data_IF_399082969783
#
_entry.id   IF_399082969783
#
_cell.length_a   1.000
_cell.length_b   1.000
_cell.length_c   1.000
_cell.angle_alpha   90.00
_cell.angle_beta   90.00
_cell.angle_gamma   90.00
#
_symmetry.space_group_name_H-M   'P 1'
#
loop_
_entity.id
_entity.type
_entity.pdbx_description
1 polymer ?
#
# COMPACT_ATOMS: atom_id res chain seq x y z
N UNK A 1 6.61 -21.22 26.47
CA UNK A 1 7.44 -20.70 27.95
C UNK A 1 6.96 -19.79 28.25
N UNK A 2 6.46 -19.02 29.62
CA UNK A 2 6.12 -17.76 29.32
C UNK A 2 7.16 -16.80 29.48
N UNK A 3 7.18 -15.26 29.22
CA UNK A 3 8.21 -14.83 29.18
C UNK A 3 7.39 -13.31 29.48
N UNK A 4 6.39 -12.67 29.92
CA UNK A 4 5.66 -11.69 30.13
C UNK A 4 7.20 -10.09 30.20
N UNK A 5 7.89 -9.90 29.12
CA UNK A 5 8.50 -8.67 29.45
C UNK A 5 7.59 -7.44 29.64
N UNK A 6 7.18 -7.40 31.20
CA UNK A 6 6.47 -6.00 31.17
C UNK A 6 7.70 -5.45 31.75
N UNK A 7 8.12 -4.41 30.51
CA UNK A 7 9.12 -3.32 30.37
C UNK A 7 9.53 -2.97 29.11
N UNK A 8 8.98 -2.08 28.87
CA UNK A 8 9.07 -0.93 27.16
C UNK A 8 7.66 0.32 27.32
N UNK A 9 7.63 1.07 28.48
CA UNK A 9 7.41 1.92 28.43
C UNK A 9 8.36 3.14 29.26
N UNK A 10 8.32 3.85 28.41
CA UNK A 10 9.79 4.91 28.59
C UNK A 10 11.01 3.94 28.24
N UNK A 11 11.99 4.33 27.13
CA UNK A 11 12.34 5.88 27.00
C UNK A 11 12.22 6.41 25.34
N UNK A 12 11.60 7.37 25.23
CA UNK A 12 11.96 8.44 24.69
C UNK A 12 12.85 9.43 25.80
N UNK A 13 14.17 9.40 25.57
CA UNK A 13 14.74 10.52 26.74
C UNK A 13 14.14 12.06 26.11
N UNK A 14 13.65 12.88 26.93
CA UNK A 14 14.03 14.18 26.82
C UNK A 14 15.06 14.89 25.78
N UNK A 15 16.48 14.11 26.43
CA UNK A 15 17.53 14.39 25.33
C UNK A 15 16.97 14.28 23.56
N UNK A 16 16.54 13.14 23.30
CA UNK A 16 16.09 13.26 21.57
C UNK A 16 15.30 14.28 20.92
N UNK A 17 15.20 15.30 21.87
CA UNK A 17 14.41 16.51 21.31
C UNK A 17 14.84 18.03 21.38
N UNK A 18 16.25 17.55 21.74
CA UNK A 18 17.03 19.12 21.21
C UNK A 18 17.80 18.84 19.72
N UNK A 19 17.57 19.27 19.07
CA UNK A 19 17.80 19.10 17.86
C UNK A 19 18.30 20.86 17.02
N UNK A 20 20.12 20.14 16.90
CA UNK A 20 20.70 21.68 16.57
C UNK A 20 20.74 21.47 14.87
N UNK A 21 19.61 20.64 14.63
CA UNK A 21 19.72 20.05 12.80
C UNK A 21 19.05 20.62 12.15
N UNK A 22 18.07 21.13 12.41
CA UNK A 22 16.48 21.78 11.75
C UNK A 22 16.70 22.24 10.31
N UNK A 23 17.62 23.14 10.27
CA UNK A 23 18.41 23.45 8.82
C UNK A 23 18.75 22.23 8.00
N UNK A 24 18.88 20.93 8.27
CA UNK A 24 19.12 20.07 6.92
C UNK A 24 18.53 19.44 6.59
N UNK A 25 16.92 19.32 6.95
CA UNK A 25 15.54 19.01 6.58
C UNK A 25 15.00 20.32 6.18
N UNK A 26 15.06 21.52 5.48
CA UNK A 26 14.40 22.26 5.24
C UNK A 26 13.95 22.35 4.15
N UNK A 27 12.86 22.27 3.61
CA UNK A 27 12.44 21.96 2.24
C UNK A 27 12.39 23.01 1.33
N UNK A 28 12.61 24.20 2.02
CA UNK A 28 11.83 25.85 1.25
C UNK A 28 12.83 25.92 0.47
N UNK A 29 14.17 25.49 0.24
CA UNK A 29 15.19 25.37 -0.35
C UNK A 29 14.87 24.41 -1.47
N UNK A 30 13.91 23.62 -2.03
CA UNK A 30 13.65 22.86 -2.85
C UNK A 30 12.73 23.45 -4.00
N UNK A 31 13.10 23.07 -5.18
CA UNK A 31 12.48 23.48 -6.29
C UNK A 31 10.97 23.39 -6.48
N UNK A 32 10.23 24.57 -6.57
CA UNK A 32 8.55 23.88 -6.68
C UNK A 32 8.50 22.83 -7.03
N UNK A 33 7.19 22.39 -5.95
CA UNK A 33 6.71 20.80 -7.04
C UNK A 33 5.26 20.99 -7.80
N UNK A 34 5.83 20.85 -9.25
CA UNK A 34 4.62 21.06 -10.03
C UNK A 34 3.79 19.89 -9.69
N UNK A 35 2.51 19.97 -9.15
CA UNK A 35 1.50 18.69 -9.46
C UNK A 35 0.73 18.73 -10.61
N UNK A 36 0.52 17.66 -10.78
CA UNK A 36 -0.81 17.61 -11.72
C UNK A 36 -1.84 18.04 -11.43
N UNK A 37 -2.97 18.77 -12.41
CA UNK A 37 -4.17 19.71 -12.42
C UNK A 37 -4.80 18.37 -11.72
N UNK A 38 -5.82 18.94 -10.71
CA UNK A 38 -7.16 18.11 -9.78
C UNK A 38 -7.58 17.29 -11.45
N UNK A 39 -7.72 17.72 -12.20
CA UNK A 39 -8.63 16.79 -13.59
C UNK A 39 -8.22 16.38 -14.22
N UNK A 40 -6.40 15.76 -14.16
CA UNK A 40 -5.81 14.52 -14.65
C UNK A 40 -6.23 13.48 -13.94
N UNK A 41 -6.57 12.89 -14.73
CA UNK A 41 -6.53 10.95 -14.37
C UNK A 41 -4.99 10.66 -14.63
N UNK A 42 -4.65 9.95 -13.59
CA UNK A 42 -3.25 9.90 -12.74
C UNK A 42 -3.30 7.96 -13.47
N UNK A 43 -4.31 7.55 -13.34
CA UNK A 43 -4.99 5.88 -13.67
C UNK A 43 -5.03 5.44 -15.05
N UNK A 44 -5.03 6.48 -15.90
CA UNK A 44 -4.62 6.11 -17.39
C UNK A 44 -3.17 6.65 -18.16
N UNK A 45 -3.15 5.64 -18.79
CA UNK A 45 -1.70 6.09 -19.20
C UNK A 45 -1.03 5.03 -19.89
N UNK A 46 0.11 5.44 -19.67
CA UNK A 46 1.15 3.76 -20.16
C UNK A 46 2.78 4.04 -19.65
N UNK A 47 3.01 2.71 -19.55
CA UNK A 47 4.36 2.34 -18.68
C UNK A 47 5.68 2.65 -20.37
N UNK A 48 6.38 3.84 -19.56
CA UNK A 48 7.65 3.95 -20.47
C UNK A 48 8.97 3.65 -19.59
N UNK A 49 9.97 3.41 -20.90
CA UNK A 49 11.19 2.67 -19.88
C UNK A 49 11.89 4.13 -20.00
N UNK A 50 12.94 3.94 -18.63
CA UNK A 50 13.41 5.02 -18.19
C UNK A 50 14.46 4.34 -17.17
N UNK A 51 15.73 3.77 -17.97
CA UNK A 51 16.79 3.83 -16.95
C UNK A 51 17.74 4.61 -16.84
N UNK A 52 16.83 6.01 -16.74
CA UNK A 52 18.12 7.01 -16.30
C UNK A 52 17.43 7.52 -14.95
N UNK A 53 15.74 7.41 -14.57
CA UNK A 53 15.52 7.97 -13.34
C UNK A 53 14.97 6.94 -12.40
N UNK A 54 14.75 5.60 -12.98
CA UNK A 54 14.20 4.53 -12.26
C UNK A 54 15.29 3.18 -12.44
N UNK A 55 15.58 2.51 -11.05
CA UNK A 55 14.48 2.86 -9.74
C UNK A 55 15.11 3.75 -8.91
N UNK A 56 14.44 3.88 -8.01
CA UNK A 56 14.59 5.63 -6.86
C UNK A 56 15.44 4.95 -6.13
N UNK A 57 15.31 3.92 -5.77
CA UNK A 57 16.30 3.18 -4.91
C UNK A 57 17.16 1.90 -5.55
N UNK A 58 18.47 1.49 -5.25
CA UNK A 58 18.65 -0.53 -5.22
C UNK A 58 17.96 -1.45 -4.71
N UNK A 59 17.98 -2.23 -4.53
CA UNK A 59 17.26 -3.30 -3.54
C UNK A 59 18.50 -3.52 -2.70
N UNK A 60 19.40 -3.70 -2.67
CA UNK A 60 20.66 -4.10 -2.19
C UNK A 60 21.06 -2.89 -0.85
N UNK A 61 20.24 -1.52 -1.32
CA UNK A 61 20.71 -0.28 -0.74
C UNK A 61 19.05 -0.21 0.74
N UNK A 62 18.24 -0.94 0.36
CA UNK A 62 17.44 -0.76 1.46
C UNK A 62 17.18 -2.13 2.39
N UNK A 63 17.94 -2.54 3.44
CA UNK A 63 17.92 -3.05 4.70
C UNK A 63 16.71 -3.48 4.89
N UNK A 64 15.63 -2.83 5.00
CA UNK A 64 14.14 -3.15 5.41
C UNK A 64 13.47 -4.44 4.70
N UNK A 65 13.75 -4.32 3.17
CA UNK A 65 12.83 -5.19 2.43
C UNK A 65 12.94 -6.56 2.80
N UNK A 66 12.34 -7.43 2.55
CA UNK A 66 11.94 -8.52 3.38
C UNK A 66 12.64 -9.90 2.29
N UNK A 67 12.80 -10.53 2.35
CA UNK A 67 13.54 -11.69 1.36
C UNK A 67 12.26 -12.10 0.13
N UNK A 68 10.89 -11.77 0.83
CA UNK A 68 9.69 -12.20 -0.09
C UNK A 68 9.69 -11.43 -1.75
N UNK A 69 10.35 -10.14 -1.25
CA UNK A 69 10.59 -9.03 -2.50
C UNK A 69 11.94 -8.84 -3.06
N UNK A 70 12.84 -9.25 -2.19
CA UNK A 70 14.41 -9.21 -2.52
C UNK A 70 14.62 -9.72 -4.01
N UNK A 71 14.07 -9.71 -5.13
CA UNK A 71 14.21 -10.48 -6.39
C UNK A 71 15.93 -10.66 -6.83
N UNK A 72 16.14 -9.74 -6.96
CA UNK A 72 18.30 -9.94 -7.35
C UNK A 72 18.76 -10.63 -6.40
N UNK A 73 18.24 -10.58 -5.31
CA UNK A 73 19.27 -11.54 -4.12
C UNK A 73 18.82 -12.80 -3.79
N UNK A 74 17.50 -12.73 -4.41
CA UNK A 74 16.78 -13.96 -4.83
C UNK A 74 17.12 -15.18 -5.19
N UNK A 75 18.02 -14.45 -6.57
CA UNK A 75 18.35 -15.24 -7.43
C UNK A 75 17.88 -14.90 -8.96
N UNK A 76 17.13 -13.82 -9.11
CA UNK A 76 16.65 -13.66 -10.15
C UNK A 76 17.74 -12.75 -10.91
N UNK A 77 17.30 -13.11 -12.50
CA UNK A 77 18.57 -12.84 -13.43
C UNK A 77 18.35 -11.74 -13.95
N UNK A 78 17.53 -11.17 -14.49
CA UNK A 78 16.98 -9.75 -15.54
C UNK A 78 16.94 -8.78 -14.48
N UNK A 79 16.87 -8.10 -14.84
CA UNK A 79 16.38 -6.67 -13.85
C UNK A 79 15.52 -5.54 -14.11
N UNK A 80 15.30 -5.99 -15.89
CA UNK A 80 14.74 -4.42 -16.32
C UNK A 80 13.46 -4.32 -15.92
N UNK A 81 12.33 -4.80 -15.63
CA UNK A 81 11.23 -4.43 -14.04
C UNK A 81 11.47 -3.15 -13.85
N UNK A 82 12.70 -3.08 -13.17
CA UNK A 82 12.43 -1.66 -12.35
C UNK A 82 13.01 -0.45 -13.19
N UNK A 83 12.98 -0.47 -14.70
CA UNK A 83 13.19 0.84 -14.99
C UNK A 83 12.26 1.13 -16.13
N UNK A 84 10.98 0.87 -15.53
CA UNK A 84 9.66 1.03 -15.96
C UNK A 84 8.98 2.64 -15.23
N UNK A 85 8.49 3.59 -15.81
CA UNK A 85 7.76 5.04 -15.26
C UNK A 85 6.58 4.81 -15.60
N UNK A 86 5.30 5.24 -14.57
CA UNK A 86 4.24 5.07 -15.82
C UNK A 86 3.71 7.02 -15.81
N UNK A 87 3.48 6.91 -17.07
CA UNK A 87 3.09 7.91 -17.96
C UNK A 87 1.91 8.25 -17.87
N UNK A 88 0.96 9.01 -17.13
CA UNK A 88 -0.53 9.47 -17.62
C UNK A 88 -0.12 10.38 -18.84
N UNK A 89 -1.23 9.89 -19.63
CA UNK A 89 -1.49 10.77 -20.68
C UNK A 89 -1.74 12.09 -21.14
N UNK A 90 -2.35 13.03 -20.06
CA UNK A 90 -2.39 14.60 -20.06
C UNK A 90 -1.85 15.21 -19.03
N UNK A 91 -0.36 14.00 -18.32
CA UNK A 91 0.05 14.97 -17.44
C UNK A 91 1.02 14.46 -17.08
N UNK A 92 1.54 14.54 -16.06
CA UNK A 92 2.96 13.80 -16.09
C UNK A 92 2.73 13.72 -14.14
N UNK A 93 3.41 12.72 -13.49
CA UNK A 93 3.76 12.55 -12.02
C UNK A 93 5.10 12.88 -11.66
N UNK A 94 4.96 13.72 -10.63
CA UNK A 94 5.73 14.37 -9.85
C UNK A 94 6.88 13.16 -9.27
N UNK A 95 8.12 13.54 -9.80
CA UNK A 95 9.22 12.29 -9.47
C UNK A 95 9.01 12.37 -7.41
N UNK A 96 9.19 11.50 -7.00
CA UNK A 96 9.01 10.99 -5.55
C UNK A 96 10.06 11.73 -4.82
N UNK A 97 9.83 12.79 -3.95
CA UNK A 97 11.30 13.38 -3.46
C UNK A 97 10.88 13.16 -2.15
N UNK A 98 11.60 12.38 -1.08
CA UNK A 98 11.48 11.76 0.24
C UNK A 98 11.90 12.62 1.40
N UNK A 99 12.05 14.08 1.06
CA UNK A 99 12.40 15.29 1.96
C UNK A 99 10.67 15.64 1.71
N UNK A 100 10.48 15.78 0.89
CA UNK A 100 9.00 16.84 0.79
C UNK A 100 7.68 15.84 1.36
N UNK A 101 7.92 14.43 1.12
CA UNK A 101 6.96 13.40 1.68
C UNK A 101 7.12 13.30 3.16
N UNK A 102 8.58 13.16 3.89
CA UNK A 102 8.81 13.53 5.21
C UNK A 102 8.64 14.23 6.07
N UNK A 103 8.80 15.66 5.39
CA UNK A 103 8.08 16.89 6.31
C UNK A 103 6.68 17.04 5.89
N UNK A 104 6.22 16.66 5.17
CA UNK A 104 4.37 16.42 5.01
C UNK A 104 4.00 15.43 5.68
N UNK A 105 4.59 14.28 6.33
CA UNK A 105 4.53 13.57 7.22
C UNK A 105 5.12 13.89 8.54
N UNK A 106 5.68 14.94 8.81
CA UNK A 106 6.09 15.33 10.28
C UNK A 106 5.27 15.50 11.31
N UNK A 107 5.80 14.11 12.42
CA UNK A 107 4.58 14.58 13.30
C UNK A 107 3.30 13.38 13.21
N UNK A 108 3.00 12.76 12.18
CA UNK A 108 1.98 12.06 12.06
C UNK A 108 2.56 10.69 11.44
N UNK A 109 1.28 9.67 11.76
CA UNK A 109 1.33 8.15 11.75
C UNK A 109 0.41 7.77 9.90
N UNK A 110 1.08 7.74 9.19
CA UNK A 110 0.38 7.09 7.72
C UNK A 110 0.49 5.36 7.91
N UNK A 111 -0.84 4.57 7.87
CA UNK A 111 -0.46 3.33 8.22
C UNK A 111 -1.81 2.89 7.36
N UNK A 112 -0.97 1.62 6.27
CA UNK A 112 -1.24 1.02 5.29
C UNK A 112 -2.25 -0.35 5.97
N UNK A 113 -3.75 -0.62 6.12
CA UNK A 113 -4.37 -1.67 6.00
C UNK A 113 -5.06 -2.22 5.56
N UNK A 114 -4.37 -3.57 5.56
CA UNK A 114 -5.46 -4.98 4.37
C UNK A 114 -4.21 -6.18 4.22
N UNK A 115 -4.35 -6.24 2.96
CA UNK A 115 -3.59 -7.99 2.86
C UNK A 115 -2.22 -7.54 2.61
N UNK A 116 -1.54 -8.66 2.03
CA UNK A 116 -0.18 -8.87 1.87
C UNK A 116 0.08 -7.87 0.87
N UNK A 117 -0.80 -7.21 -0.32
CA UNK A 117 -0.35 -6.33 -1.32
C UNK A 117 -0.17 -5.31 -0.11
N UNK A 118 -0.98 -4.21 0.20
CA UNK A 118 -0.51 -3.69 0.84
C UNK A 118 1.12 -3.53 1.75
N UNK A 119 1.18 -4.52 2.71
CA UNK A 119 2.65 -4.92 3.08
C UNK A 119 3.48 -4.66 1.76
N UNK A 120 3.33 -5.40 0.90
CA UNK A 120 4.46 -4.99 -0.23
C UNK A 120 4.30 -3.66 -0.89
N UNK A 121 3.48 -3.07 -1.07
CA UNK A 121 3.57 -1.13 -0.98
C UNK A 121 4.39 -0.69 0.21
N UNK A 122 3.46 -0.91 1.70
CA UNK A 122 4.42 -0.22 2.38
C UNK A 122 6.10 -0.51 2.67
N UNK A 123 6.25 -1.68 2.24
CA UNK A 123 7.93 -2.41 2.21
C UNK A 123 8.34 -1.18 1.04
N UNK A 124 7.93 -0.79 0.10
CA UNK A 124 8.12 0.15 -1.26
C UNK A 124 8.65 1.39 -0.70
N UNK A 125 7.36 1.45 0.26
CA UNK A 125 7.37 3.64 1.12
C UNK A 125 8.59 3.38 1.81
N UNK A 126 8.21 2.38 2.91
CA UNK A 126 9.75 2.23 3.29
C UNK A 126 11.14 2.66 2.72
N UNK A 127 11.35 2.06 1.41
CA UNK A 127 12.75 2.18 0.76
C UNK A 127 12.68 3.41 0.20
N UNK A 128 11.47 3.90 -0.27
CA UNK A 128 11.89 5.15 -1.12
C UNK A 128 12.03 6.38 0.02
N UNK A 129 11.41 6.34 1.10
CA UNK A 129 12.16 7.10 2.27
C UNK A 129 13.71 7.25 2.78
N UNK A 130 13.85 5.80 3.42
CA UNK A 130 14.65 5.55 4.06
C UNK A 130 15.81 6.07 3.96
N UNK A 131 16.39 6.24 2.58
CA UNK A 131 17.81 6.90 1.94
C UNK A 131 17.70 8.27 2.93
N UNK A 132 17.32 9.15 3.02
CA UNK A 132 17.25 10.67 3.37
C UNK A 132 17.14 10.66 5.07
N UNK A 133 17.48 9.84 5.48
CA UNK A 133 16.99 9.24 6.92
C UNK A 133 18.68 8.67 7.65
N UNK A 134 19.03 9.31 8.96
CA UNK A 134 20.35 9.14 9.11
C UNK A 134 20.43 7.39 10.23
N UNK A 135 21.68 7.07 9.98
CA UNK A 135 21.69 5.69 10.37
C UNK A 135 21.16 5.68 12.01
N UNK A 136 20.90 4.86 12.52
CA UNK A 136 20.25 5.10 14.16
C UNK A 136 19.08 5.67 14.51
N UNK A 137 18.54 6.60 13.74
CA UNK A 137 17.53 7.18 13.44
C UNK A 137 15.95 6.62 12.59
N UNK A 138 16.65 5.62 11.93
CA UNK A 138 15.42 4.82 11.57
C UNK A 138 15.16 3.37 12.15
N UNK A 139 14.47 2.44 12.42
CA UNK A 139 14.09 1.07 12.60
C UNK A 139 12.74 0.86 12.65
N UNK A 140 12.52 -0.69 11.86
CA UNK A 140 11.10 -1.58 11.99
C UNK A 140 11.12 -2.00 13.01
N UNK A 141 10.01 -2.25 13.97
CA UNK A 141 9.26 -2.33 15.10
C UNK A 141 8.16 -3.47 14.41
N UNK A 142 8.06 -4.70 14.75
CA UNK A 142 7.09 -5.92 14.74
C UNK A 142 6.49 -5.80 15.90
N UNK A 143 5.26 -5.76 16.19
CA UNK A 143 4.12 -5.99 17.35
C UNK A 143 2.69 -6.78 17.21
N UNK A 144 2.64 -8.07 17.12
CA UNK A 144 1.45 -8.52 16.84
C UNK A 144 1.23 -8.33 15.35
N UNK A 145 -0.20 -7.76 15.14
CA UNK A 145 -0.42 -7.53 13.42
C UNK A 145 -0.25 -5.94 13.07
N UNK A 146 0.81 -5.79 13.74
CA UNK A 146 1.72 -4.21 13.50
C UNK A 146 3.07 -4.81 12.99
N UNK A 147 3.74 -3.44 11.57
CA UNK A 147 4.62 -2.96 11.15
C UNK A 147 5.06 -2.10 11.21
N UNK A 148 5.94 -1.31 12.42
CA UNK A 148 5.98 0.40 12.17
C UNK A 148 7.59 0.26 11.75
N UNK A 149 7.57 0.98 10.79
CA UNK A 149 8.82 1.93 10.71
C UNK A 149 8.67 3.87 11.54
N UNK A 150 9.45 3.61 12.17
CA UNK A 150 10.04 4.83 12.99
C UNK A 150 10.97 5.60 12.43
N UNK A 151 10.86 7.17 11.59
CA UNK A 151 11.43 7.91 11.29
C UNK A 151 11.65 9.10 12.27
N UNK A 152 12.62 9.07 13.25
CA UNK A 152 12.72 9.67 14.06
C UNK A 152 12.88 11.08 13.63
N UNK A 153 13.86 11.42 13.03
CA UNK A 153 14.16 13.06 12.13
C UNK A 153 13.10 13.37 12.52
N UNK A 154 11.95 12.83 11.63
CA UNK A 154 10.37 13.64 11.53
C UNK A 154 9.56 13.31 12.40
N UNK A 155 9.87 12.56 13.83
CA UNK A 155 9.03 12.57 14.18
C UNK A 155 7.40 11.58 13.94
N UNK A 156 7.40 10.90 12.94
CA UNK A 156 6.58 10.24 11.93
C UNK A 156 6.78 8.72 12.06
N UNK A 157 6.01 8.17 11.35
CA UNK A 157 5.57 6.74 11.39
C UNK A 157 4.90 6.12 10.48
N UNK A 158 5.76 5.10 9.44
CA UNK A 158 5.21 4.41 8.33
C UNK A 158 4.62 3.01 9.07
N UNK A 159 3.40 2.86 8.25
CA UNK A 159 2.55 1.81 9.97
C UNK A 159 2.35 0.49 8.58
N UNK A 160 2.57 -0.71 8.94
CA UNK A 160 1.33 -1.53 8.18
C UNK A 160 0.66 -1.97 9.54
N UNK A 161 -0.34 -2.63 9.01
CA UNK A 161 -1.36 -3.28 9.86
C UNK A 161 -2.38 -4.40 9.03
N UNK A 162 -1.87 -5.68 9.57
CA UNK A 162 -2.43 -6.74 9.22
C UNK A 162 -4.14 -7.08 9.47
N UNK A 163 -4.88 -6.68 7.99
CA UNK A 163 -6.47 -6.60 8.37
C UNK A 163 -6.79 -7.21 6.79
N UNK A 164 -6.19 -8.82 6.55
CA UNK A 164 -6.16 -8.93 4.91
C UNK A 164 -7.80 -8.84 4.46
N UNK A 165 -8.95 -9.89 5.64
CA UNK A 165 -10.37 -9.17 5.11
C UNK A 165 -10.75 -7.64 5.76
N UNK A 166 -10.07 -6.78 6.19
CA UNK A 166 -10.20 -5.72 6.60
C UNK A 166 -11.84 -5.90 8.59
N UNK A 167 -12.60 -6.79 8.11
CA UNK A 167 -13.31 -7.16 9.22
C UNK A 167 -12.21 -8.29 9.88
N UNK A 168 -12.81 -8.93 11.20
CA UNK A 168 -12.28 -9.90 11.94
C UNK A 168 -12.44 -11.52 11.02
N UNK A 169 -11.09 -12.08 10.68
CA UNK A 169 -11.25 -13.63 10.17
C UNK A 169 -10.48 -14.25 11.03
N UNK A 170 -10.91 -15.67 10.73
CA UNK A 170 -10.08 -16.67 11.16
C UNK A 170 -7.97 -16.55 10.75
N UNK A 171 -7.84 -15.57 9.69
CA UNK A 171 -6.88 -15.45 8.58
C UNK A 171 -6.17 -14.15 9.74
N UNK A 172 -6.73 -13.50 10.71
CA UNK A 172 -6.45 -12.37 11.12
C UNK A 172 -4.50 -12.57 11.96
N UNK A 173 -4.24 -13.50 12.26
CA UNK A 173 -2.54 -13.98 12.80
C UNK A 173 -2.04 -13.81 11.44
N UNK A 174 -0.84 -12.47 11.47
CA UNK A 174 -0.10 -12.73 10.42
C UNK A 174 1.32 -13.59 10.66
N UNK A 175 1.29 -14.14 11.55
CA UNK A 175 2.14 -15.45 11.58
C UNK A 175 1.93 -16.73 11.04
N UNK A 176 0.53 -17.21 11.40
CA UNK A 176 -0.18 -18.22 11.02
C UNK A 176 -2.00 -18.02 10.44
N UNK A 177 -1.55 -17.22 9.12
CA UNK A 177 -2.50 -16.51 8.11
C UNK A 177 -2.76 -17.94 7.15
N UNK A 178 -2.19 -18.69 6.83
CA UNK A 178 -1.81 -19.34 5.78
C UNK A 178 -2.75 -21.23 6.09
N UNK A 179 -4.17 -20.71 5.74
CA UNK A 179 -5.03 -21.77 6.15
C UNK A 179 -6.23 -22.16 5.11
N UNK A 180 -6.53 -23.56 5.24
CA UNK A 180 -7.23 -23.64 3.89
C UNK A 180 -8.63 -23.11 3.87
N UNK A 181 -9.41 -23.27 5.10
CA UNK A 181 -10.27 -22.48 4.54
C UNK A 181 -10.78 -20.95 5.70
N UNK A 182 -10.34 -20.31 4.81
CA UNK A 182 -10.85 -18.63 5.43
C UNK A 182 -12.38 -18.20 5.08
N UNK A 183 -12.57 -17.84 6.62
CA UNK A 183 -13.43 -17.49 7.63
C UNK A 183 -13.65 -16.01 7.77
N UNK A 184 -15.07 -15.77 7.46
CA UNK A 184 -15.20 -14.01 7.75
C UNK A 184 -15.83 -13.63 8.99
N UNK A 185 -16.14 -12.46 9.55
CA UNK A 185 -17.04 -12.32 10.51
C UNK A 185 -17.87 -10.29 9.89
N UNK A 186 -18.36 -10.68 8.25
CA UNK A 186 -18.81 -9.32 7.91
C UNK A 186 -18.79 -7.75 8.46
N UNK A 187 -19.65 -8.04 9.93
CA UNK A 187 -20.00 -7.08 10.59
C UNK A 187 -19.68 -6.80 11.74
N UNK A 188 -18.33 -7.44 12.01
CA UNK A 188 -17.18 -7.44 13.00
C UNK A 188 -16.11 -6.69 12.50
N UNK A 189 -15.85 -5.23 12.91
CA UNK A 189 -14.90 -4.44 12.26
C UNK A 189 -13.95 -4.23 13.72
N UNK A 190 -14.46 -3.63 14.65
CA UNK A 190 -14.24 -2.68 15.99
C UNK A 190 -13.06 -3.49 16.51
N UNK A 191 -12.60 -5.20 16.39
CA UNK A 191 -11.72 -5.25 16.81
C UNK A 191 -10.35 -4.68 16.55
N UNK A 192 -10.04 -5.06 14.87
CA UNK A 192 -9.01 -4.09 14.31
C UNK A 192 -9.01 -2.39 14.00
N UNK A 193 -10.27 -1.89 14.00
CA UNK A 193 -10.48 -0.70 13.83
C UNK A 193 -10.14 0.13 14.76
N UNK A 194 -10.33 -0.28 16.18
CA UNK A 194 -9.54 0.36 17.33
C UNK A 194 -8.46 1.15 17.27
N UNK A 195 -7.21 0.61 16.45
CA UNK A 195 -6.60 0.85 16.15
C UNK A 195 -5.99 1.63 15.08
N UNK A 196 -6.77 1.73 13.93
CA UNK A 196 -6.89 2.79 13.47
C UNK A 196 -7.30 4.06 13.34
N UNK A 197 -8.18 4.58 14.62
CA UNK A 197 -7.89 5.73 15.16
C UNK A 197 -7.11 6.80 15.22
N UNK A 198 -6.95 8.21 15.06
CA UNK A 198 -6.34 8.76 15.26
C UNK A 198 -5.02 9.04 14.01
N UNK A 199 -4.81 7.81 13.41
CA UNK A 199 -4.26 7.96 12.09
C UNK A 199 -4.41 9.29 11.29
N UNK A 200 -3.11 9.74 10.55
CA UNK A 200 -3.63 11.00 9.51
C UNK A 200 -3.52 10.55 8.40
N UNK A 201 -2.98 9.20 7.98
CA UNK A 201 -3.51 8.72 6.50
C UNK A 201 -3.72 7.26 6.81
N UNK A 202 -4.72 6.87 6.42
CA UNK A 202 -5.46 5.41 6.23
C UNK A 202 -5.67 5.34 4.64
N UNK A 203 -4.55 4.01 4.65
CA UNK A 203 -4.77 3.26 3.27
C UNK A 203 -5.31 1.81 3.44
N UNK A 204 -5.93 1.70 2.95
CA UNK A 204 -6.58 0.26 2.84
C UNK A 204 -7.02 -0.31 1.26
N UNK A 205 -6.49 -1.44 1.56
CA UNK A 205 -6.88 -2.52 0.56
C UNK A 205 -7.75 -3.72 1.22
N UNK A 206 -8.05 -4.41 0.32
CA UNK A 206 -8.58 -6.05 0.37
C UNK A 206 -9.05 -6.88 -1.16
N UNK A 207 -8.36 -7.62 -1.20
CA UNK A 207 -8.83 -8.45 -2.22
C UNK A 207 -7.95 -9.96 -2.92
N UNK A 208 -6.85 -10.01 -2.66
CA UNK A 208 -6.54 -11.37 -3.32
C UNK A 208 -6.72 -12.83 -2.22
N UNK A 209 -7.46 -12.25 -1.30
CA UNK A 209 -7.71 -13.79 -1.23
C UNK A 209 -9.12 -14.07 -1.08
N UNK A 210 -10.00 -13.47 -1.40
CA UNK A 210 -11.20 -12.94 -2.42
C UNK A 210 -11.62 -14.00 -3.27
N UNK A 211 -10.36 -14.16 -3.74
CA UNK A 211 -9.87 -14.52 -5.15
C UNK A 211 -9.93 -16.58 -4.88
N UNK A 212 -9.52 -17.00 -3.87
CA UNK A 212 -8.98 -18.34 -3.42
C UNK A 212 -10.22 -18.99 -3.69
N UNK A 213 -11.55 -18.69 -3.44
CA UNK A 213 -13.17 -19.87 -3.75
C UNK A 213 -13.89 -18.85 -4.53
N UNK A 214 -14.87 -19.30 -5.28
CA UNK A 214 -16.05 -18.93 -5.84
C UNK A 214 -17.34 -18.07 -4.85
N UNK A 215 -17.35 -18.75 -3.63
CA UNK A 215 -18.05 -17.96 -2.92
C UNK A 215 -17.15 -17.67 -1.16
N UNK A 216 -17.39 -17.32 -0.63
CA UNK A 216 -17.05 -16.74 0.87
C UNK A 216 -17.47 -17.43 2.04
N UNK A 217 -16.84 -17.67 2.90
CA UNK A 217 -17.46 -18.47 4.05
C UNK A 217 -17.48 -17.14 4.83
N UNK A 218 -18.97 -17.68 5.72
CA UNK A 218 -19.20 -16.25 6.58
C UNK A 218 -19.79 -16.94 7.89
N UNK A 219 -18.62 -16.53 8.88
CA UNK A 219 -19.36 -16.67 10.33
C UNK A 219 -20.56 -16.57 10.33
N UNK A 220 -21.53 -17.99 11.31
CA UNK A 220 -22.70 -17.51 11.72
C UNK A 220 -22.82 -16.11 12.92
N UNK A 221 -23.98 -15.55 13.33
CA UNK A 221 -23.71 -14.52 13.91
C UNK A 221 -23.36 -15.35 15.33
N UNK A 222 -24.26 -16.24 16.15
CA UNK A 222 -24.44 -16.58 17.00
C UNK A 222 -23.24 -17.58 17.48
N UNK A 223 -22.27 -17.48 16.33
CA UNK A 223 -21.26 -18.89 16.55
C UNK A 223 -19.91 -18.57 17.21
N UNK A 224 -19.95 -19.33 18.53
CA UNK A 224 -18.59 -19.23 18.96
C UNK A 224 -16.88 -20.10 18.24
N UNK A 225 -17.54 -20.74 17.27
CA UNK A 225 -16.44 -21.34 16.74
C UNK A 225 -16.36 -21.03 14.80
N UNK A 226 -15.84 -21.14 14.42
CA UNK A 226 -15.36 -20.44 12.89
C UNK A 226 -15.82 -21.94 12.45
N UNK A 227 -15.92 -23.29 12.73
CA UNK A 227 -16.61 -24.36 11.99
C UNK A 227 -17.62 -24.21 11.62
N UNK A 228 -18.52 -23.18 11.78
CA UNK A 228 -20.35 -23.04 11.94
C UNK A 228 -19.70 -22.03 10.91
N UNK A 229 -20.66 -21.90 9.82
CA UNK A 229 -20.18 -20.78 8.95
C UNK A 229 -21.26 -21.27 7.48
N UNK A 230 -21.76 -20.25 6.95
CA UNK A 230 -22.71 -20.97 5.58
C UNK A 230 -21.31 -19.87 4.50
N UNK A 231 -21.54 -20.68 3.19
CA UNK A 231 -21.04 -19.90 1.79
C UNK A 231 -21.99 -19.02 1.10
N UNK A 232 -21.63 -17.63 1.11
CA UNK A 232 -22.46 -16.72 0.40
C UNK A 232 -21.53 -16.30 -0.66
N UNK A 233 -22.44 -16.02 -1.50
CA UNK A 233 -21.72 -15.33 -3.24
C UNK A 233 -20.80 -14.04 -2.43
N UNK A 234 -19.39 -14.55 -3.59
CA UNK A 234 -17.99 -13.52 -2.82
C UNK A 234 -18.92 -12.11 -3.40
N UNK A 235 -19.12 -11.70 -3.56
CA UNK A 235 -19.75 -9.93 -4.01
C UNK A 235 -20.54 -9.35 -2.54
N UNK A 236 -21.49 -10.65 -2.60
CA UNK A 236 -22.47 -9.74 -1.23
C UNK A 236 -21.61 -9.99 0.03
N UNK A 237 -20.80 -11.14 0.33
CA UNK A 237 -19.64 -10.80 0.95
C UNK A 237 -19.29 -9.99 1.30
N UNK A 238 -18.61 -9.34 0.06
CA UNK A 238 -17.43 -8.07 0.11
C UNK A 238 -18.39 -6.87 0.24
N UNK A 239 -20.01 -6.94 -0.06
CA UNK A 239 -20.76 -5.79 -0.09
C UNK A 239 -21.14 -5.57 1.31
N UNK A 240 -20.92 -6.59 2.22
CA UNK A 240 -21.34 -6.54 3.69
C UNK A 240 -19.81 -6.14 4.25
N UNK A 241 -18.81 -6.10 3.76
CA UNK A 241 -17.23 -5.93 4.43
C UNK A 241 -17.15 -4.89 4.35
N UNK A 242 -17.46 -3.84 3.32
CA UNK A 242 -17.27 -2.35 2.40
C UNK A 242 -18.29 -1.74 3.24
N UNK A 243 -19.64 -2.17 3.53
CA UNK A 243 -20.66 -1.46 4.20
C UNK A 243 -20.44 -1.37 5.58
N UNK A 244 -19.90 -2.09 6.29
CA UNK A 244 -19.44 -2.14 7.83
C UNK A 244 -17.95 -1.24 8.01
N UNK A 245 -16.93 -1.18 6.65
CA UNK A 245 -16.17 -0.82 6.69
C UNK A 245 -16.56 0.87 6.53
N UNK A 246 -17.66 1.51 5.32
CA UNK A 246 -17.69 2.82 4.98
C UNK A 246 -18.40 3.14 6.47
N UNK A 247 -19.02 2.66 6.87
CA UNK A 247 -20.09 2.96 8.56
C UNK A 247 -19.10 3.22 9.36
N UNK A 248 -18.13 2.50 9.60
CA UNK A 248 -17.38 2.40 10.92
C UNK A 248 -16.44 3.87 10.66
N UNK A 249 -15.84 3.84 8.86
CA UNK A 249 -15.69 5.17 9.06
C UNK A 249 -16.17 6.51 9.53
N UNK A 250 -17.31 6.45 8.74
CA UNK A 250 -18.51 7.94 9.04
C UNK A 250 -18.68 8.09 10.61
N UNK A 251 -18.64 7.11 10.97
CA UNK A 251 -18.96 6.52 13.05
C UNK A 251 -17.29 7.44 13.56
N UNK A 252 -16.10 7.19 12.88
CA UNK A 252 -15.06 7.39 14.25
C UNK A 252 -13.93 8.19 13.41
N UNK A 253 -13.88 8.48 12.44
CA UNK A 253 -12.95 8.88 11.52
C UNK A 253 -13.36 10.87 11.42
N UNK A 254 -12.44 11.25 11.95
CA UNK A 254 -12.77 12.91 12.16
C UNK A 254 -11.93 13.29 10.38
N UNK A 255 -12.49 13.69 9.19
CA UNK A 255 -11.97 14.64 8.36
C UNK A 255 -11.02 15.75 8.34
N UNK A 256 -11.05 16.21 8.73
CA UNK A 256 -10.40 17.41 9.24
C UNK A 256 -8.65 17.23 9.85
N UNK A 257 -8.67 15.97 10.47
CA UNK A 257 -7.58 15.34 10.79
C UNK A 257 -7.10 14.08 9.93
N UNK A 258 -7.63 13.31 9.74
CA UNK A 258 -7.56 12.29 8.67
C UNK A 258 -7.93 12.04 7.40
N UNK A 259 -6.93 11.55 6.63
CA UNK A 259 -7.04 11.39 5.04
C UNK A 259 -7.12 10.24 4.82
N UNK A 260 -8.34 9.45 3.70
CA UNK A 260 -8.68 8.00 3.58
C UNK A 260 -8.43 7.71 2.28
N UNK A 261 -7.65 6.41 2.01
CA UNK A 261 -7.42 6.09 0.49
C UNK A 261 -7.21 4.72 0.67
N UNK A 262 -8.17 4.66 -0.49
CA UNK A 262 -8.83 2.98 -1.04
C UNK A 262 -7.78 2.38 -2.03
N UNK A 263 -6.69 1.73 -2.07
CA UNK A 263 -6.01 0.99 -2.89
C UNK A 263 -6.90 0.20 -4.05
N UNK A 264 -6.96 -0.01 -5.39
CA UNK A 264 -7.91 -0.87 -6.16
C UNK A 264 -6.91 -2.26 -6.16
N UNK A 265 -7.81 -3.15 -7.11
CA UNK A 265 -7.22 -4.28 -7.27
C UNK A 265 -5.58 -4.39 -8.10
N UNK A 266 -4.93 -5.08 -6.72
CA UNK A 266 -3.93 -5.58 -7.21
C UNK A 266 -3.67 -7.18 -8.19
N UNK A 267 -3.48 -7.29 -9.54
CA UNK A 267 -3.83 -8.13 -10.42
C UNK A 267 -2.89 -9.12 -10.31
N UNK A 268 -3.30 -10.71 -10.97
CA UNK A 268 -2.57 -11.99 -10.68
C UNK A 268 -2.06 -12.23 -11.98
N UNK A 269 -1.19 -12.79 -12.24
CA UNK A 269 -0.31 -13.19 -13.47
C UNK A 269 -0.24 -14.45 -13.73
N UNK A 270 -1.13 -15.32 -13.69
CA UNK A 270 -1.63 -16.54 -13.63
C UNK A 270 -1.57 -17.29 -15.30
N UNK A 271 -2.11 -16.48 -16.11
CA UNK A 271 -3.02 -17.18 -17.35
C UNK A 271 -2.06 -16.66 -18.49
N UNK A 272 -0.88 -17.29 -18.80
CA UNK A 272 0.03 -16.37 -20.19
C UNK A 272 -1.21 -16.13 -21.76
N UNK A 273 -1.98 -17.23 -21.91
CA UNK A 273 -2.53 -16.74 -22.72
C UNK A 273 -3.46 -15.37 -22.88
N UNK A 274 -3.36 -14.47 -22.01
CA UNK A 274 -4.28 -13.47 -21.58
C UNK A 274 -3.39 -12.39 -22.24
N UNK A 275 -1.86 -12.66 -22.37
CA UNK A 275 -1.38 -11.82 -22.77
C UNK A 275 -0.36 -12.15 -24.17
N UNK A 276 -0.97 -13.43 -25.06
CA UNK A 276 -0.57 -13.80 -25.78
C UNK A 276 0.83 -15.11 -25.73
N UNK A 277 1.13 -15.26 -24.76
CA UNK A 277 2.08 -15.85 -24.55
C UNK A 277 2.10 -17.73 -24.52
N UNK A 278 1.23 -18.60 -25.45
CA UNK A 278 0.10 -19.78 -25.19
C UNK A 278 1.52 -20.87 -24.65
N UNK A 279 2.58 -20.89 -24.72
CA UNK A 279 3.98 -21.71 -24.05
C UNK A 279 4.25 -21.37 -22.86
N UNK A 280 3.88 -20.37 -22.34
CA UNK A 280 4.28 -19.66 -21.31
C UNK A 280 3.61 -20.19 -20.03
N UNK A 281 4.58 -20.24 -18.59
CA UNK A 281 4.19 -20.75 -17.44
C UNK A 281 3.69 -19.69 -15.87
N UNK A 282 2.54 -19.44 -15.99
CA UNK A 282 2.72 -18.21 -15.22
C UNK A 282 3.11 -16.88 -15.90
N UNK A 283 3.58 -15.81 -14.44
CA UNK A 283 4.40 -14.84 -14.23
C UNK A 283 5.79 -15.40 -15.09
N UNK A 284 6.12 -16.41 -15.48
CA UNK A 284 7.92 -17.15 -15.21
C UNK A 284 8.52 -16.70 -16.51
N UNK A 285 9.14 -16.14 -16.83
CA UNK A 285 10.52 -15.80 -17.93
C UNK A 285 9.57 -14.56 -18.20
N UNK A 286 8.89 -13.85 -17.67
CA UNK A 286 8.47 -12.80 -18.30
C UNK A 286 8.73 -11.73 -18.01
N UNK A 287 9.23 -10.90 -18.78
CA UNK A 287 11.33 -9.66 -18.33
C UNK A 287 10.54 -8.18 -18.82
N UNK A 288 9.35 -8.62 -19.73
CA UNK A 288 8.84 -6.80 -20.49
C UNK A 288 7.31 -6.87 -19.69
N UNK A 289 7.40 -6.13 -19.64
CA UNK A 289 5.76 -5.41 -19.93
C UNK A 289 4.78 -5.87 -20.93
N UNK A 290 3.61 -6.09 -20.64
CA UNK A 290 2.17 -6.16 -21.97
C UNK A 290 2.58 -4.77 -22.44
N UNK A 291 2.68 -4.42 -24.06
CA UNK A 291 3.05 -3.20 -24.85
C UNK A 291 1.66 -2.56 -25.29
N UNK A 292 0.87 -3.85 -25.70
CA UNK A 292 -0.26 -3.35 -26.68
C UNK A 292 -1.45 -2.84 -25.60
N UNK A 293 -1.00 -1.29 -26.11
CA UNK A 293 -2.11 -0.54 -25.44
C UNK A 293 -4.01 -0.52 -26.02
N UNK A 294 -4.19 -1.20 -27.58
CA UNK A 294 -4.57 -0.48 -27.71
C UNK A 294 -6.25 -1.10 -27.91
N UNK A 295 -6.15 -2.35 -27.01
CA UNK A 295 -7.66 -2.92 -26.03
C UNK A 295 -7.03 -3.31 -24.44
N UNK A 296 -7.52 -3.13 -23.42
CA UNK A 296 -7.21 -3.60 -22.42
C UNK A 296 -6.84 -5.09 -22.45
N UNK A 297 -5.94 -5.02 -21.63
CA UNK A 297 -6.11 -6.77 -20.92
C UNK A 297 -6.78 -7.13 -20.37
N UNK A 298 -7.40 -7.84 -20.15
CA UNK A 298 -8.26 -8.73 -19.35
C UNK A 298 -7.47 -10.38 -18.82
N UNK A 299 -7.67 -9.78 -17.74
CA UNK A 299 -6.95 -10.65 -16.49
C UNK A 299 -7.90 -11.60 -15.46
N UNK A 300 -8.97 -11.48 -16.12
CA UNK A 300 -10.13 -12.14 -15.33
C UNK A 300 -10.66 -11.49 -13.86
N UNK A 301 -10.34 -10.36 -13.80
CA UNK A 301 -10.71 -9.69 -12.65
C UNK A 301 -12.01 -9.62 -11.91
N UNK A 302 -12.34 -9.73 -11.22
CA UNK A 302 -13.79 -10.24 -10.36
C UNK A 302 -13.90 -7.97 -10.33
N UNK A 303 -14.25 -7.66 -11.39
CA UNK A 303 -14.41 -5.91 -11.50
C UNK A 303 -15.86 -5.52 -10.81
N UNK A 304 -16.79 -6.41 -10.15
CA UNK A 304 -18.34 -6.43 -9.53
C UNK A 304 -17.18 -5.69 -7.89
N UNK A 305 -16.11 -6.22 -7.43
CA UNK A 305 -15.40 -5.80 -6.36
C UNK A 305 -14.76 -4.16 -6.75
N UNK A 306 -14.04 -4.05 -7.96
CA UNK A 306 -13.83 -2.57 -8.27
C UNK A 306 -14.56 -1.61 -8.25
N UNK A 307 -16.06 -2.09 -8.78
CA UNK A 307 -16.90 -1.04 -8.54
C UNK A 307 -17.68 -0.88 -7.56
N UNK A 308 -17.57 -1.56 -6.58
CA UNK A 308 -18.52 -1.73 -5.44
C UNK A 308 -17.80 -0.94 -4.66
N UNK A 309 -16.02 -1.09 -4.88
CA UNK A 309 -15.15 0.05 -3.89
C UNK A 309 -15.51 1.73 -4.38
N UNK A 310 -15.86 1.19 -6.04
CA UNK A 310 -15.65 3.02 -6.09
C UNK A 310 -17.15 3.46 -6.09
N UNK A 311 -17.98 2.95 -5.75
CA UNK A 311 -19.63 3.56 -5.61
C UNK A 311 -19.51 3.75 -4.18
N UNK A 312 -19.13 2.92 -3.32
CA UNK A 312 -19.15 3.23 -1.71
C UNK A 312 -18.20 4.13 -1.56
N UNK A 313 -17.04 4.46 -2.07
CA UNK A 313 -16.23 6.03 -2.19
C UNK A 313 -17.06 6.89 -2.66
N UNK A 314 -17.59 7.22 -3.39
CA UNK A 314 -18.21 8.19 -4.34
C UNK A 314 -19.34 8.49 -3.41
N UNK A 315 -20.38 7.75 -2.60
CA UNK A 315 -20.94 8.37 -2.15
C UNK A 315 -20.73 8.69 -0.66
N UNK A 316 -19.49 8.48 -0.16
CA UNK A 316 -19.28 8.67 0.91
C UNK A 316 -19.59 10.38 1.32
N UNK A 317 -20.39 10.85 2.38
CA UNK A 317 -20.86 12.18 2.84
C UNK A 317 -20.04 12.75 3.49
N UNK A 318 -19.44 12.03 4.51
CA UNK A 318 -18.74 12.72 6.06
C UNK A 318 -17.10 12.46 5.98
N UNK A 319 -16.59 11.22 5.58
CA UNK A 319 -15.69 10.95 5.42
C UNK A 319 -14.97 11.08 3.74
N UNK A 320 -14.33 11.98 2.98
CA UNK A 320 -13.97 11.81 1.62
C UNK A 320 -13.15 10.40 1.74
N UNK A 321 -12.92 9.78 0.75
CA UNK A 321 -12.63 8.26 0.14
C UNK A 321 -11.83 8.77 -0.91
N UNK A 322 -10.23 8.34 -0.71
CA UNK A 322 -9.87 9.12 -2.57
C UNK A 322 -9.29 7.35 -2.73
N UNK A 323 -9.95 7.33 -3.81
CA UNK A 323 -9.81 5.79 -4.75
C UNK A 323 -8.84 6.17 -4.98
N UNK A 324 -7.15 5.13 -5.12
CA UNK A 324 -6.23 5.09 -5.86
C UNK A 324 -5.88 4.07 -6.86
N UNK A 325 -6.89 4.20 -8.24
CA UNK A 325 -6.41 3.18 -9.01
C UNK A 325 -5.70 3.20 -9.88
N UNK A 326 -5.16 1.59 -9.30
CA UNK A 326 -3.96 0.91 -9.54
C UNK A 326 -3.84 -0.05 -10.63
N UNK A 327 -5.16 -0.66 -10.88
CA UNK A 327 -5.53 -2.21 -11.47
C UNK A 327 -5.17 -2.04 -12.75
N UNK A 328 -5.51 -1.37 -14.00
CA UNK A 328 -5.05 -1.42 -14.86
C UNK A 328 -3.76 -0.90 -15.57
N UNK A 329 -3.01 -0.05 -14.61
CA UNK A 329 -1.72 -0.01 -14.93
C UNK A 329 -0.95 -1.78 -14.42
N UNK A 330 -1.56 -1.70 -13.53
CA UNK A 330 -0.41 -3.14 -13.16
C UNK A 330 -0.79 -4.34 -14.27
N UNK A 331 -1.87 -4.20 -14.25
CA UNK A 331 -2.23 -5.47 -15.42
C UNK A 331 -1.09 -5.50 -16.89
N UNK A 332 -0.49 -4.05 -16.65
CA UNK A 332 0.83 -4.39 -18.10
C UNK A 332 1.91 -5.33 -17.30
N UNK A 333 1.98 -5.27 -16.33
CA UNK A 333 2.91 -5.75 -15.42
C UNK A 333 3.61 -6.81 -15.17
N UNK A 334 2.85 -7.63 -15.78
CA UNK A 334 3.61 -9.31 -15.99
C UNK A 334 4.86 -9.84 -15.55
N UNK A 335 5.67 -8.64 -16.01
CA UNK A 335 7.07 -8.52 -15.87
C UNK A 335 7.89 -9.03 -14.39
N UNK A 336 6.92 -7.86 -13.63
CA UNK A 336 7.13 -7.15 -12.26
C UNK A 336 7.44 -8.46 -11.16
N UNK A 337 6.69 -9.68 -11.19
CA UNK A 337 6.46 -10.58 -9.91
C UNK A 337 7.20 -10.98 -9.48
N UNK A 338 7.62 -11.17 -8.18
CA UNK A 338 8.27 -12.29 -7.57
C UNK A 338 8.63 -13.32 -8.07
N UNK A 339 7.45 -13.95 -8.61
CA UNK A 339 7.75 -15.17 -9.71
C UNK A 339 8.26 -16.63 -8.68
N UNK A 340 9.26 -17.05 -9.03
CA UNK A 340 9.68 -18.10 -8.44
C UNK A 340 11.75 -17.79 -7.42
N UNK A 341 11.62 -16.47 -7.38
CA UNK A 341 12.31 -15.75 -6.85
C UNK A 341 11.96 -14.64 -5.52
N UNK A 342 11.21 -15.62 -4.29
CA UNK A 342 10.60 -15.12 -3.24
C UNK A 342 11.29 -16.19 -2.13
N UNK A 343 10.41 -16.29 -0.87
CA UNK A 343 9.50 -17.12 0.01
C UNK A 343 8.32 -17.69 0.22
N UNK A 344 8.23 -18.93 0.36
CA UNK A 344 6.91 -19.94 0.87
C UNK A 344 7.69 -20.28 2.39
N UNK A 345 6.49 -20.15 3.34
CA UNK A 345 6.53 -20.38 4.46
C UNK A 345 7.74 -20.33 5.19
N UNK A 346 8.41 -18.79 4.91
CA UNK A 346 9.66 -18.38 5.63
C UNK A 346 11.06 -18.85 4.93
N UNK A 347 11.16 -19.56 3.84
CA UNK A 347 12.17 -19.85 3.14
C UNK A 347 12.26 -19.57 1.90
N UNK A 348 13.53 -19.69 1.27
CA UNK A 348 13.64 -19.37 0.09
C UNK A 348 12.96 -20.69 -0.63
N UNK A 349 12.77 -20.51 -2.16
CA UNK A 349 12.50 -21.78 -2.80
C UNK A 349 13.78 -22.83 -3.21
N UNK A 350 13.85 -23.84 -2.73
CA UNK A 350 14.85 -24.76 -3.11
C UNK A 350 15.15 -24.88 -4.46
N UNK A 351 15.99 -24.97 -5.24
CA UNK A 351 16.18 -25.68 -6.37
C UNK A 351 15.33 -26.83 -7.28
N UNK A 352 14.94 -27.71 -6.41
CA UNK A 352 13.35 -28.64 -6.86
C UNK A 352 12.14 -28.15 -6.87
N UNK A 353 11.57 -26.92 -6.16
CA UNK A 353 10.48 -26.30 -6.20
C UNK A 353 11.00 -25.17 -7.55
N UNK A 354 11.68 -24.31 -7.27
CA UNK A 354 12.29 -23.83 -8.94
C UNK A 354 11.74 -24.69 -10.03
N UNK A 355 11.85 -25.82 -10.35
CA UNK A 355 11.83 -26.24 -11.04
C UNK A 355 10.31 -26.98 -11.41
N UNK A 356 9.24 -26.72 -10.43
CA UNK A 356 7.76 -26.56 -10.90
C UNK A 356 7.19 -25.33 -10.52
N UNK A 357 7.33 -24.20 -11.18
CA UNK A 357 7.28 -23.05 -11.47
C UNK A 357 5.50 -23.13 -11.63
N UNK A 358 4.51 -24.06 -11.95
CA UNK A 358 3.17 -24.21 -11.86
C UNK A 358 2.58 -24.05 -10.31
N UNK A 359 3.66 -24.78 -9.39
CA UNK A 359 3.25 -24.79 -8.01
C UNK A 359 3.74 -23.91 -7.44
N UNK A 360 4.83 -23.01 -7.23
CA UNK A 360 5.55 -22.62 -6.61
C UNK A 360 5.76 -21.09 -7.23
N UNK A 361 5.53 -20.30 -8.60
CA UNK A 361 5.74 -19.18 -8.72
C UNK A 361 4.60 -17.99 -8.16
N UNK A 362 5.43 -17.18 -7.45
CA UNK A 362 4.16 -15.79 -7.30
C UNK A 362 4.27 -15.05 -8.13
N UNK A 363 2.93 -15.48 -8.54
CA UNK A 363 1.97 -14.42 -9.96
C UNK A 363 1.33 -13.34 -8.89
N UNK A 364 1.78 -12.49 -7.83
CA UNK A 364 1.05 -12.00 -6.91
C UNK A 364 1.45 -11.06 -6.21
N UNK A 365 2.89 -11.03 -5.61
CA UNK A 365 3.53 -10.18 -4.82
C UNK A 365 4.21 -9.58 -6.00
N UNK A 366 5.03 -8.55 -5.97
CA UNK A 366 5.91 -7.93 -6.85
C UNK A 366 7.29 -7.50 -5.93
N UNK A 367 8.21 -7.62 -7.18
CA UNK A 367 9.80 -7.56 -6.70
C UNK A 367 9.71 -5.84 -6.24
N UNK A 368 10.51 -5.65 -5.35
CA UNK A 368 11.12 -4.03 -4.76
C UNK A 368 12.76 -4.20 -4.94
N UNK A 369 13.29 -2.96 -5.85
CA UNK A 369 11.94 -1.95 -6.65
C UNK A 369 11.25 -2.16 -7.83
N UNK A 370 10.11 -1.86 -7.90
CA UNK A 370 9.07 -1.94 -8.93
C UNK A 370 7.87 -1.47 -9.06
N UNK A 371 6.79 -2.09 -9.12
CA UNK A 371 5.67 -1.41 -9.65
C UNK A 371 4.97 -0.56 -8.35
N UNK A 372 4.80 -1.45 -7.13
CA UNK A 372 4.62 -0.53 -5.65
C UNK A 372 4.66 0.55 -5.42
N UNK A 373 6.35 0.89 -5.76
CA UNK A 373 7.05 2.32 -6.42
C UNK A 373 6.18 3.73 -6.85
N UNK A 374 5.70 3.17 -7.77
CA UNK A 374 4.82 4.14 -8.77
C UNK A 374 3.46 3.95 -8.14
N UNK A 375 2.55 2.95 -7.47
CA UNK A 375 2.21 3.10 -6.48
C UNK A 375 2.09 4.67 -5.49
N UNK A 376 3.01 4.51 -5.01
CA UNK A 376 3.29 4.98 -4.14
C UNK A 376 3.66 6.46 -4.42
N UNK A 377 3.97 6.75 -5.87
CA UNK A 377 4.25 7.81 -6.49
C UNK A 377 2.88 7.96 -6.47
N UNK A 378 1.89 7.73 -6.82
CA UNK A 378 0.85 8.20 -7.20
C UNK A 378 -0.01 8.64 -6.03
N UNK A 379 0.15 7.52 -4.78
CA UNK A 379 -0.11 8.04 -3.75
C UNK A 379 0.29 9.30 -2.94
N UNK A 380 1.59 9.90 -2.79
CA UNK A 380 2.87 10.75 -2.60
C UNK A 380 1.64 12.43 -3.39
N UNK A 381 1.44 11.75 -5.00
CA UNK A 381 0.96 13.33 -5.64
C UNK A 381 -0.46 13.45 -5.25
N UNK A 382 -1.75 12.33 -4.34
CA UNK A 382 -2.40 12.98 -3.77
C UNK A 382 -2.61 13.35 -2.77
N UNK A 383 -1.69 12.71 -1.74
CA UNK A 383 -1.30 13.29 -0.33
C UNK A 383 -0.65 14.88 -0.79
N UNK A 384 0.06 15.28 -1.55
CA UNK A 384 0.52 16.44 -1.70
C UNK A 384 -0.39 17.57 -2.00
N UNK A 385 -1.24 16.81 -2.98
CA UNK A 385 -1.89 18.07 -3.84
C UNK A 385 -3.31 18.12 -2.70
N UNK A 386 -3.31 17.38 -1.66
CA UNK A 386 -4.41 18.01 -0.85
C UNK A 386 -3.96 18.76 0.43
N UNK A 387 -2.53 18.86 0.68
CA UNK A 387 -2.21 19.42 1.84
C UNK A 387 -1.64 21.09 1.29
N UNK A 388 -1.41 21.18 -0.15
CA UNK A 388 -1.37 22.49 -1.08
C UNK A 388 -2.82 23.24 -0.55
N UNK A 389 -4.10 22.64 -1.26
CA UNK A 389 -5.19 23.36 -0.60
C UNK A 389 -5.37 23.76 0.46
N UNK A 390 -5.07 23.41 1.87
CA UNK A 390 -4.92 23.48 2.79
C UNK A 390 -4.05 24.81 3.26
N UNK A 391 -2.94 24.82 2.66
CA UNK A 391 -1.67 25.82 2.82
C UNK A 391 -2.56 27.26 2.20
N UNK A 392 -3.49 26.72 1.20
CA UNK A 392 -4.24 28.33 0.66
C UNK A 392 -5.13 28.86 0.99
N UNK A 393 -5.63 28.38 1.69
CA UNK A 393 -6.85 28.57 2.58
C UNK A 393 -6.55 29.17 3.97
N UNK A 394 -5.76 29.88 4.36
CA UNK A 394 -5.02 30.63 5.33
C UNK A 394 -5.53 31.77 5.23
N UNK A 395 -6.02 32.36 6.19
CA UNK A 395 -7.27 33.46 5.93
C UNK A 395 -6.05 34.85 5.83
N UNK A 396 -6.03 35.71 5.26
CA UNK A 396 -4.88 36.66 4.75
C UNK A 396 -4.80 37.52 6.35
N UNK A 397 -3.74 37.85 6.69
CA UNK A 397 -3.10 38.58 7.71
C UNK A 397 -4.28 39.64 7.72
N UNK A 398 -5.09 39.55 9.17
CA UNK A 398 -5.40 40.50 10.14
C UNK A 398 -5.05 42.17 9.58
N UNK A 399 -5.36 42.96 8.22
CA UNK A 399 -5.19 44.15 8.12
C UNK A 399 -5.10 45.08 9.63
N UNK A 400 -4.13 45.68 10.01
CA UNK A 400 -4.04 46.90 11.39
C UNK A 400 -4.85 47.61 10.96
N UNK A 401 -6.40 47.81 11.31
CA UNK A 401 -7.15 48.67 10.88
C UNK A 401 -5.97 50.60 12.01
N UNK A 402 -6.13 51.43 11.01
CA UNK A 402 -5.66 52.78 11.79
C UNK A 402 -6.58 52.93 12.71
N UNK A 403 -6.06 53.58 13.95
CA UNK A 403 -6.49 54.13 15.05
C UNK A 403 -6.76 55.23 14.81
N UNK A 404 -8.04 55.85 15.16
CA UNK A 404 -8.73 56.97 15.11
C UNK A 404 -8.13 58.28 15.77
N UNK A 405 -7.80 59.04 14.75
CA UNK A 405 -7.13 60.67 16.01
C UNK A 405 -7.70 61.03 16.90
N UNK A 406 -7.18 61.48 17.44
CA UNK A 406 -7.22 62.01 19.05
C UNK A 406 -7.11 63.34 18.77
#
# INVERSE_FOLDING_TARGET
>A
MYGEDVRTIAELSVDDYLYPDADLYNVSGLPPLLLPPPTCDLSAGRWVFDNISTPAYREKDCTFLTKQVTCLANGRPDDTWQYWKWQPNHCSLPTFDARRFMEAMRGKRLMFVGDSLNRNQWESLVCLVQPILSKGRKKVVKRGSFIVFHAKEYRATLEFYWAPFLVESNSDNPNFHSIDQRIISPERIEGHAKYWKDVDYLIFNTYIWWMNTADMKVRRPNSRSWSQHDEVPRIEAYGRVIKTWSDWLNHNIDPARTSVFFMTISPIHNSPNNWGNSGGIKCVKETLPYQNYSQPLDLYHDLRIFHLVVNVASSMEKVPVTVINITRMSDYRKDAHTSLYTMRQGKLLTPKQKADPEKFADCIHWCLPGVPDVWNQILYTKILSKSSWRSNSAPPPLQSLPLPPQ
#
